data_IF_055064649825
#
_entry.id   IF_055064649825
#
_cell.length_a   1.000
_cell.length_b   1.000
_cell.length_c   1.000
_cell.angle_alpha   90.00
_cell.angle_beta   90.00
_cell.angle_gamma   90.00
#
_symmetry.space_group_name_H-M   'P 1'
#
loop_
_entity.id
_entity.type
_entity.pdbx_description
1 polymer ?
#
# COMPACT_ATOMS: atom_id res chain seq x y z
N UNK A 1 23.59 9.38 -10.32
CA UNK A 1 22.68 9.86 -11.38
C UNK A 1 21.74 9.47 -10.50
N UNK A 2 20.62 9.66 -10.49
CA UNK A 2 18.85 9.98 -9.80
C UNK A 2 18.50 9.62 -11.54
N UNK A 3 18.08 7.87 -12.01
CA UNK A 3 16.80 8.23 -12.93
C UNK A 3 15.11 8.41 -12.71
N UNK A 4 14.67 9.26 -13.34
CA UNK A 4 13.12 9.49 -12.89
C UNK A 4 12.77 8.47 -14.18
N UNK A 5 12.54 7.37 -13.65
CA UNK A 5 11.74 6.32 -14.19
C UNK A 5 10.21 6.00 -14.00
N UNK A 6 9.46 6.98 -14.95
CA UNK A 6 7.90 7.36 -14.89
C UNK A 6 7.25 5.80 -14.53
N UNK A 7 6.32 4.94 -14.33
CA UNK A 7 5.60 4.21 -14.01
C UNK A 7 4.19 4.35 -14.74
N UNK A 8 3.40 3.78 -15.65
CA UNK A 8 2.39 4.30 -15.97
C UNK A 8 1.45 2.84 -15.51
N UNK A 9 0.52 2.59 -14.96
CA UNK A 9 -0.30 1.52 -14.84
C UNK A 9 -2.00 2.32 -15.06
N UNK A 10 -2.41 1.23 -15.77
CA UNK A 10 -3.74 1.52 -16.22
C UNK A 10 -4.87 0.46 -15.03
N UNK A 11 -5.98 0.90 -14.58
CA UNK A 11 -6.42 -0.09 -13.66
C UNK A 11 -8.12 0.05 -13.40
N UNK A 12 -8.56 -1.18 -13.18
CA UNK A 12 -9.89 -0.68 -12.62
C UNK A 12 -9.53 -0.92 -10.70
N UNK A 13 -10.80 -0.08 -10.47
CA UNK A 13 -10.43 0.66 -9.03
C UNK A 13 -11.41 0.00 -8.29
N UNK A 14 -12.95 0.25 -8.88
CA UNK A 14 -14.01 -0.55 -8.05
C UNK A 14 -15.29 -0.25 -9.40
N UNK A 15 -16.07 -1.54 -8.66
CA UNK A 15 -17.43 -1.62 -8.92
C UNK A 15 -18.41 -1.72 -7.78
N UNK A 16 -19.77 -1.22 -7.93
CA UNK A 16 -20.61 -1.63 -6.74
C UNK A 16 -22.24 -1.73 -7.39
N UNK A 17 -23.03 -2.55 -6.73
CA UNK A 17 -24.30 -2.27 -7.20
C UNK A 17 -25.08 -2.20 -5.53
N UNK A 18 -25.95 -1.34 -5.60
CA UNK A 18 -27.17 -1.59 -4.29
C UNK A 18 -28.24 -1.69 -5.06
N UNK A 19 -28.98 -2.55 -4.31
CA UNK A 19 -30.53 -3.08 -4.33
C UNK A 19 -31.42 -2.72 -3.32
N UNK A 20 -32.09 -1.74 -3.43
CA UNK A 20 -33.14 -1.52 -2.31
C UNK A 20 -34.26 -2.79 -2.34
N UNK A 21 -34.08 -2.86 -0.77
CA UNK A 21 -35.50 -4.04 -0.86
C UNK A 21 -36.77 -3.78 -0.66
N UNK A 22 -37.93 -4.02 -0.79
CA UNK A 22 -39.35 -3.62 -0.35
C UNK A 22 -39.66 -3.75 0.96
N UNK A 23 -40.03 -2.31 1.47
CA UNK A 23 -40.04 -2.59 2.98
C UNK A 23 -41.57 -2.10 3.52
N UNK A 24 -42.07 -2.28 4.93
CA UNK A 24 -43.26 -1.79 4.86
C UNK A 24 -43.47 -0.37 5.59
N UNK A 25 -42.21 -0.12 6.32
CA UNK A 25 -42.00 0.93 6.95
C UNK A 25 -40.08 1.10 7.16
N UNK A 26 -40.01 2.19 6.48
CA UNK A 26 -38.43 2.69 6.86
C UNK A 26 -37.91 1.74 5.44
N UNK A 27 -36.32 1.65 5.19
CA UNK A 27 -35.52 1.03 4.31
C UNK A 27 -34.59 0.58 4.60
N UNK A 28 -34.42 -0.30 3.59
CA UNK A 28 -33.40 -1.60 3.42
C UNK A 28 -32.49 -1.56 2.10
N UNK A 29 -31.21 -1.85 2.42
CA UNK A 29 -30.20 -2.09 0.85
C UNK A 29 -29.53 -3.12 1.04
N UNK A 30 -29.18 -3.95 0.28
CA UNK A 30 -28.08 -5.05 0.16
C UNK A 30 -27.69 -4.14 -0.91
N UNK A 31 -26.16 -4.55 -0.55
CA UNK A 31 -24.86 -4.16 -1.57
C UNK A 31 -23.95 -4.90 -1.83
N UNK A 32 -23.36 -5.06 -2.74
CA UNK A 32 -22.11 -5.70 -3.14
C UNK A 32 -21.15 -5.06 -3.90
N UNK A 33 -20.20 -5.04 -3.77
CA UNK A 33 -18.69 -4.40 -4.03
C UNK A 33 -17.46 -4.60 -4.40
N UNK A 34 -17.19 -4.50 -5.35
CA UNK A 34 -15.55 -4.56 -6.01
C UNK A 34 -14.43 -3.39 -5.25
N UNK A 35 -13.22 -3.48 -4.61
CA UNK A 35 -13.24 -2.16 -4.33
C UNK A 35 -10.78 -2.83 -4.77
N UNK A 36 -10.74 -2.14 -5.26
CA UNK A 36 -9.01 -2.28 -5.23
C UNK A 36 -8.33 -1.17 -4.02
N UNK A 37 -8.00 -1.89 -2.95
CA UNK A 37 -7.20 -1.22 -1.83
C UNK A 37 -6.20 -0.58 -1.53
N UNK A 38 -5.09 -1.62 -2.15
CA UNK A 38 -3.96 -1.35 -2.20
C UNK A 38 -3.21 -1.34 -4.46
N UNK A 39 -2.29 -0.74 -4.06
CA UNK A 39 -1.64 -0.19 -5.17
C UNK A 39 -0.08 -0.98 -4.94
N UNK A 40 0.48 -1.92 -5.68
CA UNK A 40 2.33 -2.15 -5.04
C UNK A 40 2.89 -1.75 -5.84
N UNK A 41 2.59 -1.06 -6.96
CA UNK A 41 2.79 -0.49 -8.33
C UNK A 41 4.03 0.41 -8.19
N UNK A 42 5.42 0.47 -8.14
CA UNK A 42 6.43 0.57 -7.78
C UNK A 42 7.98 0.42 -8.74
N UNK A 43 8.87 1.43 -8.94
CA UNK A 43 9.64 1.25 -9.32
C UNK A 43 10.69 1.83 -9.45
N UNK A 44 12.03 1.76 -8.60
CA UNK A 44 13.12 2.80 -8.60
C UNK A 44 14.36 1.67 -9.01
N UNK A 45 15.38 3.02 -9.34
CA UNK A 45 16.58 2.32 -10.04
C UNK A 45 17.83 3.60 -9.48
N UNK A 46 19.07 3.12 -8.88
CA UNK A 46 19.48 4.39 -9.27
C UNK A 46 21.14 3.24 -9.30
N UNK A 47 22.06 4.30 -9.71
CA UNK A 47 23.76 4.12 -9.47
C UNK A 47 24.70 5.12 -9.56
N UNK A 48 25.87 4.64 -9.17
CA UNK A 48 26.88 5.65 -8.91
C UNK A 48 28.50 4.55 -7.96
N UNK A 49 29.13 5.30 -8.01
CA UNK A 49 30.53 5.05 -7.51
C UNK A 49 30.42 5.23 -6.09
N UNK A 50 30.54 4.24 -5.36
CA UNK A 50 31.05 3.91 -4.02
C UNK A 50 32.11 3.90 -3.18
N UNK A 51 32.58 4.81 -1.93
CA UNK A 51 33.82 4.53 -1.29
C UNK A 51 33.40 3.67 0.02
N UNK A 52 31.95 3.37 0.37
CA UNK A 52 31.74 3.20 1.54
C UNK A 52 31.26 1.41 1.62
N UNK A 53 32.02 1.18 3.09
CA UNK A 53 31.88 -0.35 3.23
C UNK A 53 30.76 -0.61 3.38
N UNK A 54 30.17 -1.46 2.50
CA UNK A 54 28.92 -2.09 2.73
C UNK A 54 29.09 -3.55 3.46
N UNK A 55 30.14 -4.04 3.79
CA UNK A 55 30.25 -5.05 5.14
C UNK A 55 30.12 -6.11 4.25
N UNK A 56 29.86 -6.27 3.26
CA UNK A 56 29.86 -7.53 2.05
C UNK A 56 31.14 -7.81 2.07
N UNK A 57 31.56 -9.08 2.73
CA UNK A 57 32.33 -10.20 2.91
C UNK A 57 32.92 -11.36 2.02
N UNK A 58 33.35 -11.80 1.24
CA UNK A 58 33.20 -12.79 0.44
C UNK A 58 34.57 -13.86 0.57
N UNK A 59 33.76 -15.17 0.94
CA UNK A 59 34.86 -15.92 0.79
C UNK A 59 35.35 -16.81 0.12
N UNK A 60 37.06 -16.70 -0.21
CA UNK A 60 37.40 -17.31 -1.38
C UNK A 60 38.67 -18.08 -0.38
N UNK A 61 38.72 -19.29 -1.25
CA UNK A 61 39.89 -19.70 -1.18
C UNK A 61 41.01 -20.22 -1.42
N UNK A 62 42.23 -19.95 -0.72
CA UNK A 62 43.27 -19.69 -1.06
C UNK A 62 44.02 -20.31 -0.12
N UNK A 63 45.06 -21.23 -1.19
CA UNK A 63 45.94 -22.30 -0.56
C UNK A 63 45.09 -23.24 0.51
N UNK A 64 43.98 -23.89 0.21
CA UNK A 64 43.29 -24.27 0.98
C UNK A 64 42.69 -23.65 2.38
N UNK A 65 42.55 -22.34 2.35
CA UNK A 65 42.50 -22.18 3.67
C UNK A 65 41.34 -20.63 2.72
N UNK A 66 40.19 -21.01 3.85
CA UNK A 66 39.30 -19.56 3.49
C UNK A 66 39.60 -18.20 4.32
N UNK A 67 39.43 -17.35 2.89
CA UNK A 67 39.89 -15.87 3.31
C UNK A 67 38.56 -15.24 2.90
N UNK A 68 38.42 -13.79 3.89
CA UNK A 68 37.11 -12.80 3.48
C UNK A 68 37.93 -12.10 2.66
N UNK A 69 37.10 -11.04 1.73
CA UNK A 69 37.77 -10.21 1.00
C UNK A 69 36.67 -9.10 1.15
N UNK A 70 36.66 -7.74 0.79
CA UNK A 70 35.63 -6.99 0.52
C UNK A 70 36.22 -6.00 -0.44
N UNK A 71 35.26 -6.10 -1.14
CA UNK A 71 35.38 -5.75 -2.63
C UNK A 71 34.49 -3.96 -2.78
N UNK A 72 34.29 -3.09 -1.47
CA UNK A 72 33.31 -2.31 -1.63
C UNK A 72 33.77 -0.56 -1.61
N UNK A 73 35.23 -1.04 -1.76
CA UNK A 73 35.43 0.83 -2.50
C UNK A 73 36.13 0.88 -3.87
N UNK A 74 35.35 2.64 -3.95
CA UNK A 74 35.98 2.66 -5.56
C UNK A 74 34.88 1.65 -6.86
N UNK A 75 33.82 1.53 -6.51
CA UNK A 75 33.16 0.32 -6.94
C UNK A 75 31.53 0.90 -7.63
N UNK A 76 31.39 0.63 -9.07
CA UNK A 76 30.07 1.54 -8.85
C UNK A 76 29.03 0.23 -8.85
N UNK A 77 27.94 0.43 -8.11
CA UNK A 77 26.74 0.24 -7.77
C UNK A 77 25.45 0.64 -8.44
N UNK A 78 25.28 -0.63 -8.16
CA UNK A 78 23.75 -0.03 -9.19
C UNK A 78 22.57 -1.30 -8.18
N UNK A 79 21.31 -0.36 -7.95
CA UNK A 79 20.02 -1.21 -7.44
C UNK A 79 19.17 -0.74 -8.50
N UNK A 80 17.92 -1.51 -8.36
CA UNK A 80 16.73 -1.93 -9.03
C UNK A 80 15.65 -2.36 -8.31
N UNK A 81 15.13 -1.64 -7.87
CA UNK A 81 13.75 -2.42 -7.38
C UNK A 81 12.49 -2.24 -8.01
N UNK A 82 11.87 -3.44 -8.25
CA UNK A 82 10.72 -3.47 -8.96
C UNK A 82 9.42 -3.59 -7.62
N UNK A 83 8.37 -3.32 -7.78
CA UNK A 83 7.21 -4.08 -7.16
C UNK A 83 5.89 -3.79 -7.60
N UNK A 84 4.82 -4.80 -7.69
CA UNK A 84 3.87 -4.97 -8.64
C UNK A 84 2.91 -5.76 -8.00
N UNK A 85 1.22 -5.43 -8.10
CA UNK A 85 0.41 -6.23 -7.75
C UNK A 85 -0.62 -5.44 -7.57
N UNK A 86 -1.55 -6.36 -6.44
CA UNK A 86 -3.20 -5.32 -6.13
C UNK A 86 -3.58 -6.49 -4.86
N UNK A 87 -4.12 -5.42 -3.65
CA UNK A 87 -5.14 -5.72 -3.05
C UNK A 87 -6.31 -5.45 -3.02
N UNK A 88 -6.79 -6.55 -3.17
CA UNK A 88 -8.70 -6.07 -3.66
C UNK A 88 -9.89 -6.66 -2.83
N UNK A 89 -10.76 -6.08 -2.55
CA UNK A 89 -11.63 -6.18 -1.48
C UNK A 89 -13.00 -6.54 -2.30
N UNK A 90 -13.98 -7.63 -2.00
CA UNK A 90 -14.80 -7.90 -2.28
C UNK A 90 -16.08 -7.90 -1.13
N UNK A 91 -17.15 -7.04 -1.33
CA UNK A 91 -17.69 -6.71 0.02
C UNK A 91 -19.15 -6.88 -0.43
N UNK A 92 -20.23 -7.83 0.68
CA UNK A 92 -21.14 -7.54 0.53
C UNK A 92 -22.08 -7.06 1.84
N UNK A 93 -22.60 -6.09 1.51
CA UNK A 93 -23.65 -4.85 2.66
C UNK A 93 -24.84 -4.96 2.66
N UNK A 94 -25.23 -4.87 4.15
CA UNK A 94 -26.59 -4.84 4.37
C UNK A 94 -26.76 -3.55 4.95
N UNK A 95 -28.16 -2.67 4.86
CA UNK A 95 -28.23 -1.18 5.45
C UNK A 95 -29.80 -1.20 5.76
N UNK A 96 -30.03 -0.53 6.79
CA UNK A 96 -31.34 -0.29 7.34
C UNK A 96 -31.65 1.14 8.11
N UNK A 97 -32.71 1.72 7.43
CA UNK A 97 -32.89 3.01 8.04
C UNK A 97 -34.04 2.24 9.34
N UNK A 98 -33.36 2.63 10.64
CA UNK A 98 -34.07 2.70 12.09
C UNK A 98 -35.17 3.71 12.11
N UNK A 99 -34.97 4.93 11.69
CA UNK A 99 -36.03 5.90 11.62
C UNK A 99 -36.16 6.91 10.57
N UNK A 100 -36.24 7.77 10.19
CA UNK A 100 -36.35 8.63 9.16
C UNK A 100 -34.83 9.56 9.16
N UNK A 101 -34.27 9.20 10.44
CA UNK A 101 -33.23 10.41 10.92
C UNK A 101 -31.64 9.33 11.14
N UNK A 102 -31.79 8.31 11.55
CA UNK A 102 -31.52 7.46 11.88
C UNK A 102 -30.96 6.35 10.76
N UNK A 103 -29.84 5.53 11.01
CA UNK A 103 -29.61 4.27 9.84
C UNK A 103 -28.15 3.46 10.31
N UNK A 104 -28.68 2.58 10.58
CA UNK A 104 -27.22 1.23 10.53
C UNK A 104 -26.96 0.36 9.43
N UNK A 105 -25.86 -0.33 9.07
CA UNK A 105 -25.74 -1.35 8.20
C UNK A 105 -24.31 -1.98 9.02
N UNK A 106 -24.34 -3.15 8.27
CA UNK A 106 -23.17 -3.99 8.32
C UNK A 106 -22.62 -4.79 7.04
N UNK A 107 -21.15 -4.66 6.63
CA UNK A 107 -20.61 -5.58 5.64
C UNK A 107 -19.33 -6.58 5.97
N UNK A 108 -19.34 -7.65 5.38
CA UNK A 108 -18.37 -8.45 5.25
C UNK A 108 -17.71 -9.14 3.82
N UNK A 109 -16.35 -8.60 3.91
CA UNK A 109 -15.31 -8.03 2.79
C UNK A 109 -14.66 -9.50 2.78
N UNK A 110 -14.38 -9.91 1.79
CA UNK A 110 -13.26 -11.04 1.25
C UNK A 110 -11.87 -10.02 1.03
N UNK A 111 -11.17 -9.99 1.74
CA UNK A 111 -9.87 -9.28 1.13
C UNK A 111 -9.04 -10.30 0.97
N UNK A 112 -8.64 -10.10 -0.46
CA UNK A 112 -7.52 -10.99 -1.53
C UNK A 112 -6.01 -10.04 -2.18
N UNK A 113 -4.99 -10.62 -2.41
CA UNK A 113 -3.62 -10.08 -3.05
C UNK A 113 -2.82 -10.54 -3.48
N UNK A 114 -2.07 -10.39 -4.38
CA UNK A 114 -0.83 -10.44 -4.67
C UNK A 114 0.08 -9.52 -4.54
N UNK A 115 1.00 -9.72 -4.24
CA UNK A 115 2.37 -8.76 -4.43
C UNK A 115 3.54 -9.52 -5.07
N UNK A 116 3.92 -9.04 -6.01
CA UNK A 116 5.67 -9.17 -6.61
C UNK A 116 6.31 -8.35 -6.28
N UNK A 117 7.29 -8.69 -5.65
CA UNK A 117 8.63 -7.76 -5.45
C UNK A 117 9.91 -8.54 -6.28
N UNK A 118 10.84 -7.59 -6.84
CA UNK A 118 11.99 -7.95 -6.90
C UNK A 118 13.19 -6.90 -6.80
N UNK A 119 14.31 -7.58 -6.60
CA UNK A 119 15.43 -6.53 -6.16
C UNK A 119 16.38 -7.10 -6.70
N UNK A 120 17.48 -5.87 -7.66
CA UNK A 120 18.69 -6.23 -7.86
C UNK A 120 20.00 -5.55 -7.99
N UNK A 121 20.69 -5.72 -7.12
CA UNK A 121 21.58 -5.27 -6.40
C UNK A 121 23.18 -5.75 -7.46
N UNK A 122 23.60 -4.96 -7.87
CA UNK A 122 25.12 -5.20 -8.76
C UNK A 122 26.22 -4.14 -7.98
N UNK A 123 26.99 -4.69 -8.00
CA UNK A 123 28.89 -3.75 -7.71
C UNK A 123 29.72 -4.80 -8.27
N UNK A 124 30.46 -3.48 -9.15
CA UNK A 124 31.22 -4.22 -10.44
C UNK A 124 32.38 -3.07 -10.22
N UNK A 125 33.52 -3.44 -9.86
CA UNK A 125 34.92 -3.15 -10.33
C UNK A 125 35.30 -2.64 -11.73
N UNK A 126 34.56 -1.59 -12.55
CA UNK A 126 34.48 -0.87 -13.74
C UNK A 126 35.65 0.15 -13.91
N UNK A 127 36.31 0.12 -12.62
CA UNK A 127 37.95 0.81 -12.93
C UNK A 127 38.83 -0.23 -12.93
N UNK A 128 39.06 -1.17 -11.97
CA UNK A 128 39.97 -2.31 -12.08
C UNK A 128 41.19 -1.83 -10.84
N UNK A 129 40.27 -1.51 -9.84
CA UNK A 129 40.97 -1.30 -8.49
C UNK A 129 41.24 -2.77 -7.83
N UNK A 130 40.58 -3.74 -7.87
CA UNK A 130 40.61 -5.25 -7.60
C UNK A 130 41.23 -5.99 -8.65
N UNK A 131 42.58 -5.97 -9.34
CA UNK A 131 43.02 -6.65 -10.39
C UNK A 131 44.05 -7.75 -10.05
N UNK A 132 44.23 -7.76 -8.66
CA UNK A 132 45.61 -8.81 -8.29
C UNK A 132 44.58 -10.30 -7.59
N UNK A 133 45.22 -11.24 -8.07
CA UNK A 133 45.01 -12.32 -7.83
C UNK A 133 45.31 -13.12 -5.91
N UNK A 134 44.44 -13.60 -5.58
CA UNK A 134 42.98 -13.92 -5.88
C UNK A 134 41.72 -13.07 -5.31
N UNK A 135 41.90 -12.17 -5.61
CA UNK A 135 40.88 -10.80 -5.18
C UNK A 135 40.68 -10.06 -6.47
N UNK A 136 41.13 -10.78 -7.68
CA UNK A 136 40.63 -10.28 -8.73
C UNK A 136 39.44 -9.98 -9.17
N UNK A 137 38.63 -9.46 -8.35
CA UNK A 137 37.25 -9.28 -8.74
C UNK A 137 36.30 -8.61 -9.94
N UNK A 138 36.05 -8.74 -10.56
CA UNK A 138 34.71 -8.15 -11.54
C UNK A 138 33.67 -7.87 -11.17
N UNK A 139 32.66 -8.70 -10.64
CA UNK A 139 30.92 -8.11 -10.59
C UNK A 139 30.89 -9.18 -9.47
N UNK A 140 29.71 -8.35 -8.16
CA UNK A 140 28.57 -9.75 -7.30
C UNK A 140 27.30 -8.87 -7.98
N UNK A 141 26.62 -9.84 -8.51
CA UNK A 141 25.32 -9.94 -8.68
C UNK A 141 24.35 -10.29 -7.66
N UNK A 142 23.35 -9.71 -6.75
CA UNK A 142 22.24 -10.68 -6.31
C UNK A 142 20.74 -10.18 -6.89
N UNK A 143 20.19 -11.28 -7.31
CA UNK A 143 18.56 -10.88 -7.88
C UNK A 143 18.10 -11.84 -6.42
N UNK A 144 17.10 -11.08 -6.12
CA UNK A 144 15.54 -11.37 -4.77
C UNK A 144 14.56 -11.43 -5.33
N UNK A 145 13.84 -12.31 -5.09
CA UNK A 145 12.33 -12.19 -5.54
C UNK A 145 11.63 -13.02 -4.17
N UNK A 146 10.35 -11.90 -4.46
CA UNK A 146 9.39 -12.42 -2.95
C UNK A 146 7.74 -12.48 -3.80
N UNK A 147 7.37 -13.48 -3.66
CA UNK A 147 5.92 -13.26 -3.95
C UNK A 147 4.96 -13.36 -3.16
N UNK A 148 4.14 -12.42 -3.24
CA UNK A 148 3.51 -12.57 -1.20
C UNK A 148 1.97 -12.83 -1.93
N UNK A 149 1.05 -13.87 -1.15
CA UNK A 149 -0.70 -14.17 -1.55
C UNK A 149 -0.89 -13.65 -0.75
N UNK A 150 -1.76 -12.31 -0.37
CA UNK A 150 -2.99 -12.63 0.99
C UNK A 150 -4.10 -12.78 0.91
N UNK A 151 -4.35 -13.37 1.85
CA UNK A 151 -6.14 -13.28 2.35
C UNK A 151 -6.27 -13.18 3.66
N UNK A 152 -8.04 -12.86 3.27
CA UNK A 152 -8.59 -12.21 4.96
C UNK A 152 -9.94 -12.15 4.69
N UNK A 153 -10.42 -12.12 5.91
CA UNK A 153 -12.15 -11.64 5.99
C UNK A 153 -11.99 -10.30 6.77
N UNK A 154 -12.88 -9.40 6.20
CA UNK A 154 -12.85 -7.94 7.33
C UNK A 154 -14.82 -7.79 7.58
N UNK A 155 -14.98 -7.53 9.01
CA UNK A 155 -16.05 -6.95 9.28
C UNK A 155 -16.16 -5.59 9.98
N UNK A 156 -17.16 -4.96 9.48
CA UNK A 156 -17.36 -3.64 9.63
C UNK A 156 -18.94 -3.25 10.08
N UNK A 157 -18.94 -2.56 11.30
CA UNK A 157 -20.50 -2.57 11.32
C UNK A 157 -20.75 -0.76 11.24
N UNK A 158 -21.56 0.42 11.17
CA UNK A 158 -21.39 1.82 10.92
C UNK A 158 -22.94 1.81 11.39
N UNK A 159 -23.54 3.83 11.72
CA UNK A 159 -23.95 4.09 11.82
C UNK A 159 -23.79 5.48 11.20
N UNK A 160 -25.24 6.09 11.00
CA UNK A 160 -25.25 7.48 10.17
C UNK A 160 -26.66 7.80 10.82
N UNK A 161 -26.23 9.21 10.84
CA UNK A 161 -27.45 10.39 11.87
C UNK A 161 -27.90 11.35 11.27
N UNK A 162 -28.68 12.01 11.22
CA UNK A 162 -29.09 13.43 10.90
C UNK A 162 -29.55 13.64 11.96
N UNK A 163 -28.36 15.50 12.29
CA UNK A 163 -28.24 15.89 13.66
C UNK A 163 -29.45 17.09 13.43
N UNK A 164 -29.32 17.60 11.91
CA UNK A 164 -30.38 18.60 11.29
C UNK A 164 -30.66 18.09 10.03
N UNK A 165 -31.26 18.61 9.16
CA UNK A 165 -31.41 19.11 7.72
C UNK A 165 -30.23 18.95 6.90
N UNK A 166 -29.37 19.58 7.45
CA UNK A 166 -28.48 19.98 6.78
C UNK A 166 -27.04 19.52 7.14
N UNK A 167 -27.21 18.72 8.73
CA UNK A 167 -25.84 17.88 8.83
C UNK A 167 -26.28 16.77 9.51
N UNK A 168 -25.27 15.75 8.79
CA UNK A 168 -25.23 14.24 9.03
C UNK A 168 -23.81 13.82 9.45
N UNK A 169 -23.75 12.92 10.36
CA UNK A 169 -22.77 12.32 11.06
C UNK A 169 -22.49 10.79 10.65
N UNK A 170 -21.79 10.39 10.81
CA UNK A 170 -21.29 8.71 10.96
C UNK A 170 -20.07 8.23 11.29
N UNK A 171 -20.45 7.05 11.60
CA UNK A 171 -19.74 6.57 12.70
C UNK A 171 -19.24 5.12 12.38
N UNK A 172 -18.00 4.47 11.65
CA UNK A 172 -18.00 2.71 11.88
C UNK A 172 -17.12 2.34 12.08
N UNK A 173 -16.92 1.09 12.48
CA UNK A 173 -16.15 0.33 12.96
C UNK A 173 -15.59 -0.99 12.27
N UNK A 174 -13.97 -1.27 11.69
CA UNK A 174 -13.90 -2.66 11.65
C UNK A 174 -12.98 -3.48 12.86
N UNK A 175 -13.88 -4.07 12.54
CA UNK A 175 -13.41 -4.86 13.73
C UNK A 175 -11.69 -5.89 13.66
N UNK A 176 -11.53 -6.40 14.20
CA UNK A 176 -10.07 -7.20 14.17
C UNK A 176 -9.91 -8.11 13.01
N UNK A 177 -8.99 -8.48 12.65
CA UNK A 177 -9.45 -9.91 11.83
C UNK A 177 -7.91 -10.38 11.56
N UNK A 178 -7.81 -11.53 10.68
CA UNK A 178 -6.51 -12.24 10.37
C UNK A 178 -6.42 -12.17 8.71
N UNK A 179 -5.33 -11.72 8.06
CA UNK A 179 -4.94 -12.11 6.96
C UNK A 179 -3.50 -13.05 6.97
N UNK A 180 -3.83 -14.48 6.26
CA UNK A 180 -3.38 -15.46 5.83
C UNK A 180 -2.05 -14.95 4.71
N UNK A 181 -0.92 -14.90 4.93
CA UNK A 181 0.20 -14.35 3.71
C UNK A 181 0.86 -15.66 3.83
N UNK A 182 1.11 -16.49 2.25
CA UNK A 182 1.93 -17.40 1.73
C UNK A 182 3.09 -16.47 0.89
N UNK A 183 4.05 -16.73 1.48
CA UNK A 183 5.33 -16.00 0.49
C UNK A 183 5.73 -17.39 -0.18
N UNK A 184 6.22 -16.84 -1.29
CA UNK A 184 7.42 -17.65 -2.01
C UNK A 184 8.80 -16.61 -2.39
N UNK A 185 10.19 -17.02 -2.43
CA UNK A 185 10.85 -16.39 -2.31
C UNK A 185 12.71 -16.93 -2.67
N UNK A 186 12.96 -16.12 -3.54
CA UNK A 186 14.35 -16.61 -4.13
C UNK A 186 15.44 -16.01 -4.14
N UNK A 187 16.96 -15.97 -3.44
CA UNK A 187 17.76 -15.32 -3.99
C UNK A 187 18.75 -16.17 -4.54
N UNK A 188 18.86 -15.37 -5.92
CA UNK A 188 20.58 -15.84 -6.69
C UNK A 188 21.09 -14.86 -6.33
N UNK A 189 22.64 -15.12 -6.18
CA UNK A 189 24.26 -14.75 -6.11
C UNK A 189 24.96 -15.28 -7.12
N UNK A 190 25.51 -14.18 -7.54
CA UNK A 190 26.73 -14.44 -8.43
C UNK A 190 28.15 -13.47 -8.22
N UNK A 191 29.06 -14.42 -8.17
CA UNK A 191 30.29 -13.74 -8.07
C UNK A 191 31.04 -13.87 -9.14
N UNK A 192 31.86 -12.73 -9.79
CA UNK A 192 32.25 -12.99 -11.04
C UNK A 192 33.85 -12.43 -10.85
N UNK A 193 34.90 -13.10 -11.25
CA UNK A 193 36.34 -12.92 -11.64
C UNK A 193 37.22 -12.40 -12.60
N UNK A 194 37.56 -11.51 -12.87
CA UNK A 194 38.43 -10.96 -13.76
C UNK A 194 39.00 -12.47 -15.05
N UNK A 195 39.61 -13.25 -13.99
CA UNK A 195 39.85 -14.73 -14.59
C UNK A 195 38.93 -15.62 -15.61
N UNK A 196 37.43 -14.58 -15.08
CA UNK A 196 36.59 -15.88 -15.81
C UNK A 196 35.76 -16.85 -14.27
N UNK A 197 36.42 -16.85 -13.18
CA UNK A 197 35.74 -17.94 -12.46
C UNK A 197 34.73 -17.17 -12.17
N UNK A 198 33.53 -18.28 -12.00
CA UNK A 198 32.11 -17.55 -11.20
C UNK A 198 31.69 -18.64 -9.85
N UNK A 199 31.27 -18.24 -8.97
CA UNK A 199 30.67 -19.06 -8.04
C UNK A 199 29.14 -18.46 -7.58
N UNK A 200 28.33 -19.16 -8.37
CA UNK A 200 26.91 -19.13 -7.83
C UNK A 200 26.17 -19.65 -7.26
N UNK A 201 25.39 -18.88 -6.79
CA UNK A 201 24.12 -19.77 -4.81
C UNK A 201 23.13 -19.39 -5.57
N UNK A 202 21.93 -20.09 -5.57
CA UNK A 202 20.56 -20.06 -5.09
C UNK A 202 19.99 -20.56 -3.83
N UNK A 203 19.36 -19.68 -3.24
CA UNK A 203 18.62 -19.86 -2.10
C UNK A 203 17.03 -19.88 -2.18
N UNK A 204 16.13 -20.63 -1.89
CA UNK A 204 14.73 -20.63 -2.00
C UNK A 204 13.75 -20.97 -0.80
N UNK A 205 13.04 -19.78 -0.68
CA UNK A 205 12.33 -20.32 0.33
C UNK A 205 10.51 -20.02 0.08
N UNK A 206 9.81 -20.53 1.14
CA UNK A 206 8.19 -20.44 1.15
C UNK A 206 7.97 -20.55 2.56
N UNK A 207 7.58 -19.41 2.98
CA UNK A 207 6.17 -18.86 4.17
C UNK A 207 5.16 -18.79 4.41
N UNK A 208 4.42 -19.56 5.10
CA UNK A 208 3.36 -19.77 5.45
C UNK A 208 2.70 -18.75 7.10
N UNK A 209 1.76 -17.89 7.07
CA UNK A 209 1.67 -17.41 8.54
C UNK A 209 0.79 -16.38 8.75
N UNK A 210 0.38 -16.19 9.75
CA UNK A 210 -1.09 -15.12 9.96
C UNK A 210 -0.60 -13.94 10.14
N UNK A 211 -0.99 -12.82 9.92
CA UNK A 211 -0.98 -12.08 10.55
C UNK A 211 -2.66 -11.06 10.83
N UNK A 212 -2.85 -11.06 12.53
CA UNK A 212 -3.30 -10.11 13.26
C UNK A 212 -3.76 -8.60 12.87
N UNK A 213 -5.02 -8.43 12.38
CA UNK A 213 -4.26 -6.38 11.96
C UNK A 213 -5.73 -5.94 13.29
N UNK A 214 -5.06 -4.86 13.17
CA UNK A 214 -6.12 -3.52 14.52
C UNK A 214 -7.17 -3.70 13.87
N UNK A 215 -7.96 -3.02 14.88
CA UNK A 215 -9.67 -2.45 14.58
C UNK A 215 -9.41 -1.35 14.38
N UNK A 216 -9.95 -0.62 12.88
CA UNK A 216 -10.36 0.75 12.71
C UNK A 216 -11.38 1.61 13.11
N UNK A 217 -11.71 2.56 13.20
CA UNK A 217 -12.72 3.73 13.90
C UNK A 217 -12.48 4.71 12.52
N UNK A 218 -13.33 4.80 12.11
CA UNK A 218 -13.91 5.97 10.97
C UNK A 218 -14.98 6.53 11.70
N UNK A 219 -14.88 8.20 11.56
CA UNK A 219 -15.95 9.05 12.16
C UNK A 219 -15.49 9.42 11.11
N UNK A 220 -16.74 10.74 11.02
CA UNK A 220 -17.09 11.92 9.71
C UNK A 220 -18.22 12.42 9.71
N UNK A 221 -18.40 13.56 9.44
CA UNK A 221 -19.92 14.37 8.59
C UNK A 221 -19.85 15.03 7.89
N UNK A 222 -21.27 15.29 7.44
CA UNK A 222 -21.30 16.00 5.79
C UNK A 222 -22.46 17.20 6.14
N UNK A 223 -21.76 18.43 6.03
CA UNK A 223 -22.72 19.37 6.09
C UNK A 223 -23.32 20.11 4.81
N UNK A 224 -24.42 20.11 3.95
CA UNK A 224 -24.89 20.63 3.21
C UNK A 224 -25.50 21.37 2.94
N UNK A 225 -25.44 23.02 1.92
CA UNK A 225 -26.48 24.29 2.06
C UNK A 225 -26.74 24.16 1.02
N UNK A 226 -27.68 24.95 0.21
CA UNK A 226 -27.48 25.15 -1.27
C UNK A 226 -26.66 25.53 -1.80
N UNK A 227 -26.25 24.32 -2.43
CA UNK A 227 -25.31 24.50 -3.77
C UNK A 227 -23.62 24.22 -3.30
N UNK A 228 -23.93 23.77 -1.58
CA UNK A 228 -22.52 23.85 -1.22
C UNK A 228 -22.64 22.48 -0.35
N UNK A 229 -21.95 21.63 -0.52
CA UNK A 229 -21.65 19.90 0.70
C UNK A 229 -20.01 20.56 0.49
N UNK A 230 -20.06 20.34 2.25
CA UNK A 230 -18.43 20.09 2.79
C UNK A 230 -18.66 18.89 3.71
N UNK A 231 -17.51 18.12 3.48
CA UNK A 231 -17.18 16.32 4.10
C UNK A 231 -16.11 16.50 4.80
N UNK A 232 -16.27 16.00 6.00
CA UNK A 232 -14.51 15.87 6.68
C UNK A 232 -14.72 14.46 6.98
N UNK A 233 -13.81 13.53 7.28
CA UNK A 233 -13.85 12.16 7.60
C UNK A 233 -12.33 11.88 8.26
N UNK A 234 -12.11 11.38 9.51
CA UNK A 234 -11.51 10.91 10.87
C UNK A 234 -11.07 9.73 10.40
N UNK A 235 -9.61 8.66 10.57
CA UNK A 235 -9.61 7.19 10.64
C UNK A 235 -8.44 7.60 11.55
N UNK A 236 -8.92 6.29 12.86
CA UNK A 236 -7.82 5.99 13.62
C UNK A 236 -7.81 4.71 13.66
N UNK A 237 -6.53 3.82 13.42
CA UNK A 237 -5.77 2.62 13.48
C UNK A 237 -4.59 2.85 14.23
N UNK A 238 -4.46 1.67 15.57
CA UNK A 238 -2.85 0.93 16.32
C UNK A 238 -2.38 0.38 15.53
N UNK A 239 -1.55 0.62 14.47
CA UNK A 239 -0.89 -0.01 14.01
C UNK A 239 0.33 -1.10 15.22
N UNK A 240 0.83 -0.36 16.17
CA UNK A 240 1.25 -1.46 17.02
C UNK A 240 0.60 -2.24 17.51
N UNK A 241 -0.61 -2.67 16.88
CA UNK A 241 -1.11 -3.83 17.44
C UNK A 241 -1.09 -4.94 16.55
N UNK A 242 -0.78 -4.71 15.37
CA UNK A 242 -0.79 -5.47 14.36
C UNK A 242 0.66 -6.90 14.88
N UNK A 243 0.16 -7.89 14.73
CA UNK A 243 0.50 -9.04 15.12
C UNK A 243 0.67 -10.24 13.91
N UNK A 244 1.97 -10.80 14.45
CA UNK A 244 2.22 -12.44 14.03
C UNK A 244 1.20 -13.42 14.99
N UNK A 245 0.45 -14.10 13.98
CA UNK A 245 -0.24 -15.77 15.12
C UNK A 245 1.01 -16.60 15.38
N UNK A 246 1.02 -16.02 16.60
CA UNK A 246 2.46 -17.48 17.13
C UNK A 246 1.59 -19.05 17.98
N UNK A 247 0.28 -18.59 18.17
CA UNK A 247 -0.05 -19.56 18.67
C UNK A 247 -0.19 -20.64 18.34
N UNK A 248 -0.05 -21.11 16.79
CA UNK A 248 0.07 -22.37 16.27
C UNK A 248 1.64 -22.91 16.06
N UNK A 249 2.51 -22.16 16.70
CA UNK A 249 3.66 -23.27 16.95
C UNK A 249 4.05 -23.39 18.29
N UNK A 250 4.59 -24.37 18.23
CA UNK A 250 5.27 -24.70 19.49
C UNK A 250 6.43 -23.27 19.96
N UNK A 251 6.52 -23.47 20.83
CA UNK A 251 7.22 -22.07 21.66
C UNK A 251 8.54 -22.34 21.24
N UNK A 252 9.45 -23.67 21.28
CA UNK A 252 10.47 -23.96 21.76
C UNK A 252 11.10 -23.76 19.82
N UNK A 253 10.57 -23.61 19.08
CA UNK A 253 10.35 -22.99 17.69
C UNK A 253 11.45 -22.20 17.17
N UNK A 254 12.19 -22.32 16.03
CA UNK A 254 13.03 -21.32 15.34
C UNK A 254 11.76 -20.03 14.71
N UNK A 255 11.12 -20.36 14.58
CA UNK A 255 9.85 -19.52 14.03
C UNK A 255 8.90 -19.10 14.66
N UNK A 256 8.70 -19.87 16.08
CA UNK A 256 8.02 -19.34 17.13
C UNK A 256 8.74 -17.75 17.41
N UNK A 257 10.05 -18.15 17.51
CA UNK A 257 10.94 -16.70 18.07
C UNK A 257 10.91 -15.67 17.23
N UNK A 258 11.42 -16.24 15.85
CA UNK A 258 11.33 -15.30 14.89
C UNK A 258 10.33 -14.53 14.64
N UNK A 259 9.38 -14.96 14.80
CA UNK A 259 7.79 -14.68 14.64
C UNK A 259 7.23 -13.72 16.26
N UNK A 260 8.21 -14.24 17.51
CA UNK A 260 7.45 -12.88 18.40
C UNK A 260 8.40 -12.25 18.51
N UNK A 261 9.76 -11.56 18.24
CA UNK A 261 11.04 -11.01 17.90
C UNK A 261 10.10 -9.98 17.25
N UNK A 262 10.01 -10.17 16.14
CA UNK A 262 8.81 -9.66 14.61
C UNK A 262 7.39 -8.58 15.56
N UNK A 263 7.33 -9.52 16.70
CA UNK A 263 5.88 -8.26 17.31
C UNK A 263 6.49 -8.12 18.06
N UNK A 264 7.70 -8.41 18.90
CA UNK A 264 8.27 -6.89 19.66
C UNK A 264 8.58 -5.44 19.16
N UNK A 265 9.59 -5.88 17.24
CA UNK A 265 9.46 -4.79 16.83
C UNK A 265 8.41 -4.41 15.88
N UNK A 266 7.24 -4.42 15.86
CA UNK A 266 6.25 -3.91 15.88
C UNK A 266 5.67 -3.14 16.56
N UNK A 267 5.80 -3.63 17.62
CA UNK A 267 5.27 -3.05 18.58
C UNK A 267 5.77 -1.61 19.30
N UNK A 268 7.37 -1.82 19.03
CA UNK A 268 8.23 -0.78 19.58
C UNK A 268 8.41 0.56 18.44
N UNK A 269 8.03 -0.11 17.16
CA UNK A 269 8.58 0.95 15.93
C UNK A 269 6.87 1.49 15.62
N UNK A 270 5.98 0.73 15.43
CA UNK A 270 4.86 1.07 14.98
C UNK A 270 3.58 1.83 16.00
N UNK A 271 3.23 2.90 15.80
CA UNK A 271 2.46 4.03 16.13
C UNK A 271 0.71 3.35 15.82
N UNK A 272 0.37 4.61 16.84
CA UNK A 272 -1.08 5.00 16.48
C UNK A 272 -1.24 6.04 15.41
N UNK A 273 -1.91 5.91 14.71
CA UNK A 273 -2.45 6.88 13.00
C UNK A 273 -3.61 7.08 13.52
N UNK A 274 -3.85 8.70 13.05
CA UNK A 274 -4.90 9.53 12.70
C UNK A 274 -4.60 9.94 11.66
N UNK A 275 -5.75 9.75 10.44
CA UNK A 275 -5.80 10.09 8.86
C UNK A 275 -6.83 11.09 9.06
N UNK A 276 -6.38 12.23 8.45
CA UNK A 276 -7.83 13.01 8.40
C UNK A 276 -7.96 13.40 6.78
N UNK A 277 -9.22 14.03 6.71
CA UNK A 277 -9.77 14.23 5.10
C UNK A 277 -10.71 15.14 4.92
N UNK A 278 -10.90 16.46 4.10
CA UNK A 278 -11.91 17.09 3.96
C UNK A 278 -11.78 17.59 2.94
N UNK A 279 -13.33 17.99 2.38
CA UNK A 279 -13.23 18.20 0.85
C UNK A 279 -14.76 18.75 0.73
N UNK A 280 -15.07 19.28 -0.68
CA UNK A 280 -16.20 20.23 -0.59
C UNK A 280 -16.41 19.75 -2.16
N UNK A 281 -18.18 20.07 -2.36
CA UNK A 281 -18.43 20.20 -3.75
C UNK A 281 -19.38 21.09 -4.01
N UNK A 282 -19.13 21.81 -5.20
CA UNK A 282 -20.13 23.05 -5.45
C UNK A 282 -20.50 22.35 -6.59
N UNK A 283 -22.07 22.82 -6.21
CA UNK A 283 -22.93 22.77 -7.56
C UNK A 283 -23.53 23.95 -8.45
N UNK A 284 -23.15 23.92 -9.81
CA UNK A 284 -22.77 25.13 -10.22
C UNK A 284 -23.84 24.51 -11.41
N UNK A 285 -25.01 25.58 -11.35
CA UNK A 285 -26.41 25.41 -12.28
C UNK A 285 -26.24 26.66 -13.31
N UNK A 286 -26.29 25.96 -14.74
CA UNK A 286 -26.37 26.76 -15.73
C UNK A 286 -27.65 26.64 -16.23
N UNK A 287 -28.62 26.12 -16.06
CA UNK A 287 -30.06 25.74 -16.36
C UNK A 287 -30.86 24.91 -15.35
N UNK A 288 -32.40 25.25 -15.44
CA UNK A 288 -32.84 24.19 -14.38
C UNK A 288 -32.89 22.38 -14.46
N UNK A 289 -31.80 22.44 -15.53
CA UNK A 289 -32.13 20.41 -16.13
C UNK A 289 -30.58 20.11 -16.06
N UNK A 290 -29.77 21.04 -16.25
CA UNK A 290 -28.32 20.71 -15.99
C UNK A 290 -26.78 21.83 -15.14
N UNK A 291 -26.80 20.81 -14.59
CA UNK A 291 -25.44 21.69 -13.16
C UNK A 291 -24.47 20.74 -13.63
N UNK A 292 -22.97 21.19 -13.20
CA UNK A 292 -21.88 20.50 -12.82
C UNK A 292 -21.47 20.77 -11.63
N UNK A 293 -21.19 19.78 -10.61
CA UNK A 293 -20.62 19.68 -9.22
C UNK A 293 -19.06 19.69 -9.71
N UNK A 294 -18.57 20.94 -8.81
CA UNK A 294 -17.17 20.81 -8.93
C UNK A 294 -16.52 20.72 -7.57
N UNK A 295 -15.43 19.60 -7.39
CA UNK A 295 -15.47 19.03 -6.39
C UNK A 295 -13.31 19.66 -5.75
N UNK A 296 -13.09 19.15 -5.09
CA UNK A 296 -11.79 19.35 -4.15
C UNK A 296 -11.54 19.33 -2.76
N UNK A 297 -10.20 18.52 -2.42
CA UNK A 297 -10.04 17.44 -1.51
C UNK A 297 -8.85 17.66 -0.87
N UNK A 298 -8.52 17.33 0.23
CA UNK A 298 -7.32 17.10 1.25
C UNK A 298 -7.60 16.09 2.11
N UNK A 299 -6.23 15.25 1.85
CA UNK A 299 -6.30 13.88 2.84
C UNK A 299 -4.49 14.28 3.52
N UNK A 300 -4.68 13.71 4.61
CA UNK A 300 -3.20 13.48 5.44
C UNK A 300 -3.47 11.86 5.74
N UNK A 301 -2.18 11.35 5.49
CA UNK A 301 -2.16 9.84 5.97
C UNK A 301 -0.56 9.72 6.57
N UNK A 302 -0.42 10.23 7.75
CA UNK A 302 0.67 10.02 8.75
C UNK A 302 1.38 8.50 8.27
N UNK A 303 2.62 8.04 8.18
CA UNK A 303 3.13 6.90 8.48
C UNK A 303 3.60 5.92 9.70
N UNK A 304 2.70 4.59 9.19
CA UNK A 304 2.57 3.88 10.81
C UNK A 304 4.07 3.99 11.68
N UNK A 305 5.05 4.03 10.90
CA UNK A 305 6.37 3.43 11.86
C UNK A 305 7.07 5.14 11.90
N UNK A 306 6.23 6.04 12.57
CA UNK A 306 6.58 7.52 13.13
C UNK A 306 7.76 7.88 12.21
N UNK A 307 8.19 7.55 11.22
CA UNK A 307 9.28 8.47 10.01
C UNK A 307 8.33 9.63 9.13
N UNK A 308 8.01 10.75 9.81
CA UNK A 308 7.64 11.91 9.06
C UNK A 308 7.66 12.03 7.70
N UNK A 309 8.92 11.37 7.08
CA UNK A 309 9.22 11.60 5.93
C UNK A 309 8.00 10.84 4.88
N UNK A 310 7.40 9.66 5.29
CA UNK A 310 6.85 8.99 4.58
C UNK A 310 5.06 9.10 5.26
N UNK A 311 5.44 10.40 5.56
CA UNK A 311 3.75 11.16 5.54
C UNK A 311 3.11 11.49 3.98
N UNK A 312 1.94 10.88 3.83
CA UNK A 312 1.10 11.42 2.71
C UNK A 312 0.39 12.35 2.58
N UNK A 313 0.51 13.04 1.79
CA UNK A 313 -0.24 14.17 1.44
C UNK A 313 -1.13 14.50 0.05
N UNK A 314 -2.36 13.82 -0.24
CA UNK A 314 -3.54 14.13 -0.67
C UNK A 314 -3.98 15.04 -1.60
N UNK A 315 -3.85 15.95 -2.51
CA UNK A 315 -4.96 16.45 -2.99
C UNK A 315 -5.41 16.36 -3.96
N UNK A 316 -6.16 16.66 -4.43
CA UNK A 316 -7.97 16.42 -5.57
C UNK A 316 -8.43 17.08 -6.10
N UNK A 317 -9.02 17.06 -7.28
CA UNK A 317 -10.06 17.93 -7.73
C UNK A 317 -10.69 17.06 -8.79
N UNK A 318 -12.15 17.36 -9.04
CA UNK A 318 -12.94 16.78 -9.51
C UNK A 318 -14.39 17.50 -10.25
N UNK A 319 -14.87 16.91 -11.24
CA UNK A 319 -15.90 17.31 -12.11
C UNK A 319 -16.91 16.22 -11.83
N UNK A 320 -18.16 16.67 -11.86
CA UNK A 320 -19.14 15.50 -11.79
C UNK A 320 -20.27 16.39 -12.55
N UNK A 321 -20.48 15.34 -13.66
CA UNK A 321 -21.57 15.42 -15.14
C UNK A 321 -22.67 14.77 -15.02
N UNK A 322 -24.37 15.61 -15.48
CA UNK A 322 -25.29 14.35 -14.92
C UNK A 322 -25.53 14.33 -16.67
N UNK A 323 -25.74 13.18 -17.18
CA UNK A 323 -26.27 12.64 -18.98
C UNK A 323 -27.44 12.05 -18.52
N UNK A 324 -28.73 13.02 -18.84
CA UNK A 324 -30.15 12.69 -18.34
C UNK A 324 -30.20 12.69 -16.90
N UNK A 325 -31.41 11.99 -16.36
CA UNK A 325 -32.19 11.73 -15.40
C UNK A 325 -31.09 10.64 -14.57
N UNK A 326 -30.47 10.04 -15.17
CA UNK A 326 -30.34 8.35 -14.61
C UNK A 326 -28.93 8.30 -14.60
N UNK A 327 -28.32 8.61 -15.20
CA UNK A 327 -26.70 8.32 -15.57
C UNK A 327 -25.69 9.99 -14.87
N UNK A 328 -24.67 9.33 -14.42
CA UNK A 328 -23.73 10.88 -13.73
C UNK A 328 -22.15 10.11 -14.16
N UNK A 329 -21.25 10.83 -15.16
CA UNK A 329 -20.32 10.86 -15.05
C UNK A 329 -19.08 11.61 -14.37
N UNK A 330 -18.69 11.06 -12.93
CA UNK A 330 -17.64 11.54 -12.42
C UNK A 330 -15.99 11.67 -12.85
N UNK A 331 -14.96 12.89 -13.16
CA UNK A 331 -13.76 12.55 -13.55
C UNK A 331 -12.62 13.24 -12.10
N UNK A 332 -12.01 12.72 -11.67
CA UNK A 332 -11.04 13.08 -10.49
C UNK A 332 -9.49 13.24 -10.75
N UNK A 333 -8.47 14.53 -10.44
CA UNK A 333 -7.16 14.19 -10.45
C UNK A 333 -6.91 14.05 -9.25
N UNK A 334 -5.90 13.37 -8.73
CA UNK A 334 -5.63 12.87 -7.55
C UNK A 334 -3.98 13.68 -7.67
N UNK A 335 -3.36 13.96 -6.57
CA UNK A 335 -2.30 14.32 -6.37
C UNK A 335 -1.65 13.94 -4.90
N UNK A 336 -0.50 12.58 -5.15
CA UNK A 336 0.22 12.46 -3.91
C UNK A 336 1.65 12.65 -3.60
N UNK A 337 1.63 13.26 -2.35
CA UNK A 337 3.53 13.52 -2.15
C UNK A 337 3.80 12.60 -0.96
N UNK A 338 4.65 12.33 -1.04
CA UNK A 338 5.23 11.88 -0.12
C UNK A 338 6.89 11.62 -0.40
N UNK A 339 7.66 11.70 1.09
CA UNK A 339 9.38 11.55 0.61
C UNK A 339 9.84 9.85 1.74
N UNK A 340 10.79 9.23 0.92
CA UNK A 340 11.17 8.20 1.86
C UNK A 340 12.59 8.00 1.92
N UNK A 341 13.14 7.57 3.14
CA UNK A 341 14.62 7.34 2.99
C UNK A 341 14.96 5.75 2.73
N UNK A 342 15.42 5.32 0.84
CA UNK A 342 16.01 4.01 1.51
C UNK A 342 17.13 3.71 1.89
N UNK A 343 17.40 3.20 2.61
CA UNK A 343 18.59 2.61 2.88
C UNK A 343 18.73 0.75 3.72
N UNK A 344 19.89 0.31 2.49
CA UNK A 344 19.88 -1.44 3.12
C UNK A 344 21.51 -1.87 3.30
N UNK A 345 21.55 -3.17 3.56
CA UNK A 345 23.13 -3.35 4.06
C UNK A 345 23.70 -3.17 2.49
N UNK A 346 22.93 -3.46 1.49
CA UNK A 346 24.35 -3.22 0.04
C UNK A 346 24.46 -1.72 0.23
N UNK A 347 23.69 -0.93 0.32
CA UNK A 347 23.54 0.92 0.63
C UNK A 347 23.42 1.73 1.37
N UNK A 348 24.19 0.97 2.11
CA UNK A 348 23.76 1.99 3.81
C UNK A 348 23.59 3.27 3.68
N UNK A 349 23.79 4.18 3.04
CA UNK A 349 23.60 5.67 3.09
C UNK A 349 22.35 5.88 2.29
N UNK A 350 22.14 5.26 1.44
CA UNK A 350 20.97 4.86 0.96
C UNK A 350 20.21 6.18 -0.18
N UNK A 351 19.20 6.33 -0.81
CA UNK A 351 18.78 7.43 -1.32
C UNK A 351 17.83 8.11 -0.54
N UNK A 352 17.58 9.30 -0.76
CA UNK A 352 16.35 10.08 -0.22
C UNK A 352 15.27 10.68 -1.87
N UNK A 353 14.41 9.87 -1.86
CA UNK A 353 13.09 9.59 -2.35
C UNK A 353 12.12 10.48 -2.21
N UNK A 354 12.11 11.37 -3.43
CA UNK A 354 10.53 12.30 -3.28
C UNK A 354 9.55 11.47 -4.58
N UNK A 355 8.61 11.26 -3.80
CA UNK A 355 7.86 10.63 -4.86
C UNK A 355 6.24 11.05 -4.98
N UNK A 356 6.12 11.19 -6.20
CA UNK A 356 4.92 12.18 -6.66
C UNK A 356 4.02 11.30 -7.54
N UNK A 357 2.79 10.95 -6.83
CA UNK A 357 1.81 10.11 -7.77
C UNK A 357 0.57 10.92 -8.36
N UNK A 358 0.71 10.77 -9.39
CA UNK A 358 -0.52 11.43 -10.15
C UNK A 358 -1.82 10.38 -11.18
N UNK A 359 -3.21 10.34 -10.33
CA UNK A 359 -4.09 10.10 -10.58
C UNK A 359 -4.97 10.23 -11.01
N UNK A 360 -5.46 10.27 -12.86
CA UNK A 360 -6.52 9.94 -12.47
C UNK A 360 -8.00 9.37 -12.85
N UNK A 361 -8.88 9.32 -12.09
CA UNK A 361 -10.37 8.62 -11.77
C UNK A 361 -11.14 9.01 -12.94
N UNK A 362 -11.82 8.04 -13.34
CA UNK A 362 -13.04 8.20 -14.27
C UNK A 362 -14.33 7.27 -13.51
N UNK A 363 -15.77 7.61 -13.21
CA UNK A 363 -16.55 6.76 -12.32
C UNK A 363 -17.58 7.28 -12.99
N UNK A 364 -18.56 6.00 -13.51
CA UNK A 364 -20.05 6.67 -14.33
C UNK A 364 -20.68 5.66 -13.23
N UNK A 365 -22.00 6.54 -12.53
CA UNK A 365 -23.16 5.50 -11.87
C UNK A 365 -24.12 5.71 -12.79
N UNK A 366 -24.80 4.47 -12.61
CA UNK A 366 -26.84 4.57 -13.22
C UNK A 366 -27.21 4.30 -12.58
N UNK A 367 -28.60 5.15 -12.32
CA UNK A 367 -29.55 4.51 -10.87
C UNK A 367 -31.06 4.11 -11.84
N UNK A 368 -31.25 2.61 -11.50
CA UNK A 368 -32.33 2.20 -12.54
C UNK A 368 -33.65 2.53 -11.62
N UNK A 369 -34.17 3.33 -12.80
CA UNK A 369 -35.41 3.81 -12.20
C UNK A 369 -36.36 2.89 -12.39
N UNK A 370 -37.22 2.52 -11.06
CA UNK A 370 -38.11 1.42 -10.70
C UNK A 370 -39.58 2.03 -11.63
N UNK A 371 -39.90 1.91 -12.63
CA UNK A 371 -41.42 2.07 -13.14
C UNK A 371 -42.31 1.32 -12.52
#
# INVERSE_FOLDING_TARGET
>A
ESKVNPLHVGSFNAMGMALPLPTIRGSMVLGVGFNRIVHYNGLMSFSGFSNEDNQLNFPIEVDGKEQFYNFSKYVLRSEEIYSGGAMEQFTLSFGIALSPTFAGGLSVSRVSGREEYSFEFIQEDSKQNYSEFPADFDQYLLKQKLIATTTGWNIRGGVKGAVTDWFRLGLSISLPYHIRVEEEHSSDESLLFDDGFKNDTTLTGYYDYKVRMPFVIDFGGVLTIPKLTLAYSFRFRNWSGTRFVTDTYKSESDYYKMLSEENLTIASQYRQVYQARAGFEYLMEFNENFGISLRSGVAIFPAPDGDRHGDRTIISAGLGIPFGENMMMDAAFLSTSWSKQSSDVYTPYGAMEDVLSNRILVNVSYLFSRN
#
